data_IF_540118709116
#
_entry.id   IF_540118709116
#
_cell.length_a   1.000
_cell.length_b   1.000
_cell.length_c   1.000
_cell.angle_alpha   90.00
_cell.angle_beta   90.00
_cell.angle_gamma   90.00
#
_symmetry.space_group_name_H-M   'P 1'
#
loop_
_entity.id
_entity.type
_entity.pdbx_description
1 polymer ?
#
# COMPACT_ATOMS: atom_id res chain seq x y z
N UNK A 1 -5.16 -8.27 3.57
CA UNK A 1 -5.08 -8.75 2.39
C UNK A 1 -4.84 -7.25 1.56
N UNK A 2 -3.89 -7.04 0.97
CA UNK A 2 -3.49 -5.51 0.56
C UNK A 2 -2.94 -5.90 -1.01
N UNK A 3 -3.42 -4.77 -1.67
CA UNK A 3 -3.31 -4.84 -3.16
C UNK A 3 -1.57 -3.86 -3.55
N UNK A 4 -0.78 -4.60 -4.07
CA UNK A 4 0.90 -4.07 -4.19
C UNK A 4 0.31 -3.00 -5.52
N UNK A 5 -1.01 -3.08 -6.34
CA UNK A 5 -0.63 -1.66 -7.16
C UNK A 5 -2.16 -1.49 -7.41
N UNK A 6 -2.78 -0.58 -7.00
CA UNK A 6 -4.13 0.16 -6.65
C UNK A 6 -4.45 0.61 -7.85
N UNK A 7 -3.57 1.48 -8.67
CA UNK A 7 -3.62 1.53 -10.19
C UNK A 7 -3.96 0.64 -11.32
N UNK A 8 -3.70 -0.23 -11.20
CA UNK A 8 -4.32 -1.22 -11.79
C UNK A 8 -5.92 -2.03 -11.85
N UNK A 9 -6.50 -1.49 -10.82
CA UNK A 9 -8.06 -1.08 -10.59
C UNK A 9 -8.93 -0.47 -11.75
N UNK A 10 -7.92 0.48 -12.20
CA UNK A 10 -8.73 0.79 -13.89
C UNK A 10 -8.52 -0.22 -15.00
N UNK A 11 -7.96 -1.07 -14.83
CA UNK A 11 -8.01 -2.35 -15.86
C UNK A 11 -8.99 -2.73 -16.03
N UNK A 12 -10.39 -2.48 -15.06
CA UNK A 12 -11.24 -3.31 -14.33
C UNK A 12 -12.25 -2.58 -15.28
N UNK A 13 -11.95 -1.31 -15.71
CA UNK A 13 -13.13 -0.74 -16.97
C UNK A 13 -12.41 -1.30 -18.50
N UNK A 14 -11.95 -1.82 -18.41
CA UNK A 14 -11.21 -2.91 -20.18
C UNK A 14 -11.87 -3.60 -19.79
N UNK A 15 -12.36 -4.42 -19.08
CA UNK A 15 -12.81 -5.49 -18.75
C UNK A 15 -14.86 -5.60 -18.85
N UNK A 16 -14.88 -4.49 -18.11
CA UNK A 16 -16.45 -4.13 -18.72
C UNK A 16 -16.37 -3.80 -20.12
N UNK A 17 -15.75 -2.25 -20.55
CA UNK A 17 -15.67 -1.88 -21.72
C UNK A 17 -15.90 -4.02 -22.65
N UNK A 18 -14.65 -4.57 -22.43
CA UNK A 18 -14.58 -5.82 -23.53
C UNK A 18 -16.24 -6.38 -23.70
N UNK A 19 -16.73 -6.50 -22.16
CA UNK A 19 -17.97 -7.35 -22.03
C UNK A 19 -19.27 -6.70 -22.49
N UNK A 20 -19.28 -5.34 -22.89
CA UNK A 20 -19.99 -4.44 -23.12
C UNK A 20 -20.00 -4.52 -24.86
N UNK A 21 -18.44 -4.65 -25.62
CA UNK A 21 -18.36 -4.59 -26.94
C UNK A 21 -18.94 -5.92 -26.98
N UNK A 22 -18.64 -6.86 -26.27
CA UNK A 22 -19.57 -8.25 -26.62
C UNK A 22 -20.30 -8.46 -26.96
N UNK A 23 -21.14 -8.17 -25.55
CA UNK A 23 -22.69 -8.00 -25.50
C UNK A 23 -23.24 -7.05 -26.64
N UNK A 24 -22.58 -6.21 -27.37
CA UNK A 24 -23.30 -5.20 -28.28
C UNK A 24 -23.14 -6.06 -29.59
N UNK A 25 -21.61 -6.59 -29.64
CA UNK A 25 -21.62 -7.30 -31.22
C UNK A 25 -22.48 -8.19 -31.23
N UNK A 26 -22.94 -9.29 -30.27
CA UNK A 26 -23.73 -10.43 -29.96
C UNK A 26 -25.19 -9.93 -30.81
N UNK A 27 -25.55 -8.52 -29.83
CA UNK A 27 -26.88 -8.00 -30.37
C UNK A 27 -27.18 -7.33 -31.98
N UNK A 28 -26.37 -6.78 -32.19
CA UNK A 28 -25.82 -6.82 -33.69
C UNK A 28 -25.66 -7.61 -34.33
N UNK A 29 -25.01 -9.05 -34.63
CA UNK A 29 -25.03 -9.76 -35.27
C UNK A 29 -26.17 -10.60 -35.20
N UNK A 30 -27.71 -10.23 -33.69
CA UNK A 30 -28.61 -10.92 -33.89
C UNK A 30 -29.73 -10.25 -35.33
N UNK A 31 -29.61 -9.12 -34.54
CA UNK A 31 -29.72 -8.18 -35.63
C UNK A 31 -29.88 -7.85 -37.16
N UNK A 32 -28.80 -8.29 -37.24
CA UNK A 32 -27.96 -8.37 -39.12
C UNK A 32 -28.39 -9.41 -39.87
N UNK A 33 -28.58 -10.62 -38.98
CA UNK A 33 -28.96 -11.88 -39.35
C UNK A 33 -30.46 -11.65 -39.69
N UNK A 34 -31.44 -10.63 -38.98
CA UNK A 34 -32.70 -10.39 -39.87
C UNK A 34 -32.64 -9.76 -40.69
N UNK A 35 -31.47 -9.00 -41.29
CA UNK A 35 -31.19 -7.58 -42.44
C UNK A 35 -30.76 -8.61 -43.75
N UNK A 36 -29.96 -9.80 -43.57
CA UNK A 36 -29.39 -11.02 -44.38
C UNK A 36 -30.71 -11.84 -44.74
N UNK A 37 -31.51 -11.37 -45.91
CA UNK A 37 -32.52 -12.46 -46.15
C UNK A 37 -32.08 -13.58 -46.93
N UNK A 38 -32.56 -14.88 -46.70
CA UNK A 38 -32.55 -15.85 -46.86
C UNK A 38 -32.96 -16.89 -45.89
N UNK A 39 -34.41 -17.19 -44.79
CA UNK A 39 -34.49 -17.62 -44.36
C UNK A 39 -34.09 -19.43 -43.87
N UNK A 40 -34.15 -20.14 -45.32
CA UNK A 40 -33.89 -21.45 -45.43
C UNK A 40 -32.05 -21.71 -45.90
N UNK A 41 -31.72 -20.89 -46.24
CA UNK A 41 -30.14 -20.23 -46.51
C UNK A 41 -29.10 -20.72 -45.25
N UNK A 42 -29.70 -19.99 -44.62
CA UNK A 42 -29.20 -19.47 -43.17
C UNK A 42 -28.82 -20.42 -41.92
N UNK A 43 -30.17 -20.97 -42.31
CA UNK A 43 -30.35 -21.95 -40.79
C UNK A 43 -29.57 -23.67 -41.55
N UNK A 44 -29.51 -23.62 -42.43
CA UNK A 44 -28.46 -24.70 -42.84
C UNK A 44 -26.81 -24.24 -42.48
N UNK A 45 -26.72 -23.05 -42.99
CA UNK A 45 -25.06 -22.75 -42.50
C UNK A 45 -24.76 -22.20 -41.26
N UNK A 46 -25.91 -22.13 -40.43
CA UNK A 46 -25.74 -21.83 -38.87
C UNK A 46 -25.95 -23.05 -38.17
N UNK A 47 -26.81 -24.06 -38.37
CA UNK A 47 -27.10 -25.35 -37.63
C UNK A 47 -25.55 -25.82 -37.49
N UNK A 48 -24.41 -25.56 -37.50
CA UNK A 48 -23.83 -26.47 -37.53
C UNK A 48 -22.65 -25.41 -36.44
N UNK A 49 -23.42 -24.29 -35.79
CA UNK A 49 -23.06 -23.20 -35.08
C UNK A 49 -23.21 -23.93 -33.75
N UNK A 50 -22.79 -24.56 -33.03
CA UNK A 50 -23.13 -24.94 -31.59
C UNK A 50 -22.75 -24.44 -31.01
N UNK A 51 -23.94 -23.49 -30.14
CA UNK A 51 -24.18 -22.38 -29.44
C UNK A 51 -24.01 -22.66 -28.22
N UNK A 52 -23.79 -23.67 -27.66
CA UNK A 52 -22.89 -23.90 -26.47
C UNK A 52 -21.77 -24.02 -26.56
N UNK A 53 -20.53 -24.12 -28.00
CA UNK A 53 -19.05 -24.36 -27.85
C UNK A 53 -19.23 -22.77 -28.03
N UNK A 54 -19.79 -21.93 -28.59
CA UNK A 54 -19.68 -20.17 -28.58
C UNK A 54 -19.82 -19.61 -27.27
N UNK A 55 -21.03 -20.48 -26.52
CA UNK A 55 -21.05 -19.37 -25.10
C UNK A 55 -19.56 -20.15 -24.38
N UNK A 56 -19.33 -21.26 -24.35
CA UNK A 56 -17.96 -21.79 -23.73
C UNK A 56 -17.08 -20.79 -23.92
N UNK A 57 -16.56 -20.72 -25.47
CA UNK A 57 -15.82 -19.84 -25.57
C UNK A 57 -15.84 -17.87 -25.31
N UNK A 58 -17.15 -17.72 -24.89
CA UNK A 58 -17.30 -16.43 -24.59
C UNK A 58 -16.96 -16.69 -23.20
N UNK A 59 -17.45 -17.61 -21.88
CA UNK A 59 -16.74 -17.54 -20.98
C UNK A 59 -15.26 -17.37 -20.62
N UNK A 60 -14.95 -18.45 -21.17
CA UNK A 60 -13.20 -18.82 -21.11
C UNK A 60 -12.17 -17.36 -21.45
N UNK A 61 -13.01 -16.66 -22.23
CA UNK A 61 -12.40 -15.33 -22.75
C UNK A 61 -12.33 -14.50 -22.06
N UNK A 62 -13.56 -14.66 -21.43
CA UNK A 62 -14.06 -13.16 -20.41
C UNK A 62 -12.81 -13.69 -18.47
N UNK A 63 -13.46 -15.36 -18.72
CA UNK A 63 -12.21 -15.37 -17.22
C UNK A 63 -10.97 -15.44 -17.78
N UNK A 64 -10.32 -15.41 -18.54
CA UNK A 64 -9.16 -15.47 -19.08
C UNK A 64 -8.84 -13.89 -18.79
N UNK A 65 -9.23 -13.23 -19.30
CA UNK A 65 -9.29 -11.22 -19.44
C UNK A 65 -9.24 -11.47 -18.09
N UNK A 66 -10.40 -11.93 -17.24
CA UNK A 66 -10.37 -11.23 -15.23
C UNK A 66 -9.07 -12.06 -14.70
N UNK A 67 -8.88 -13.41 -14.87
CA UNK A 67 -7.28 -14.09 -14.57
C UNK A 67 -6.01 -12.76 -14.70
N UNK A 68 -6.12 -12.38 -15.81
CA UNK A 68 -4.74 -11.62 -16.19
C UNK A 68 -5.01 -9.89 -15.31
N UNK A 69 -6.06 -9.66 -15.23
CA UNK A 69 -6.51 -8.43 -14.28
C UNK A 69 -6.13 -9.06 -12.91
N UNK A 70 -6.79 -9.81 -12.04
CA UNK A 70 -5.90 -10.36 -11.12
C UNK A 70 -4.59 -10.35 -10.79
N UNK A 71 -4.14 -11.02 -11.74
CA UNK A 71 -2.50 -11.17 -11.38
C UNK A 71 -1.61 -9.83 -11.23
N UNK A 72 -2.59 -8.95 -12.25
CA UNK A 72 -1.92 -7.46 -12.23
C UNK A 72 -2.50 -6.49 -11.02
N UNK A 73 -3.41 -7.24 -10.06
CA UNK A 73 -3.63 -6.57 -8.94
C UNK A 73 -2.71 -7.22 -7.62
N UNK A 74 -1.85 -8.04 -8.33
CA UNK A 74 -0.90 -8.77 -6.92
C UNK A 74 -1.73 -8.37 -5.82
N UNK A 75 -2.44 -9.16 -5.15
CA UNK A 75 -3.30 -9.87 -4.23
C UNK A 75 -2.06 -10.43 -3.66
N UNK A 76 -1.53 -10.02 -2.04
CA UNK A 76 -0.85 -10.16 -1.56
C UNK A 76 -1.10 -10.32 -0.30
N UNK A 77 -1.28 -11.85 0.19
CA UNK A 77 -1.29 -12.09 1.75
C UNK A 77 0.08 -12.71 2.37
N UNK A 78 0.24 -12.33 3.49
CA UNK A 78 1.34 -12.48 3.90
C UNK A 78 1.67 -11.16 5.45
N UNK A 79 2.90 -11.13 5.53
CA UNK A 79 3.78 -10.40 6.81
C UNK A 79 4.53 -9.23 5.96
N UNK A 80 4.13 -8.01 5.68
CA UNK A 80 5.43 -6.73 5.08
C UNK A 80 5.56 -6.39 6.75
N UNK A 81 7.15 -6.16 6.43
CA UNK A 81 7.91 -5.54 7.30
C UNK A 81 8.08 -4.16 6.44
N UNK A 82 7.21 -3.16 7.62
CA UNK A 82 7.10 -2.08 7.60
C UNK A 82 8.49 -1.24 7.55
N UNK A 83 8.83 -0.48 7.18
CA UNK A 83 10.04 0.17 7.60
C UNK A 83 9.29 1.14 8.79
N UNK A 84 8.55 0.88 10.02
CA UNK A 84 8.91 2.46 10.98
C UNK A 84 9.73 3.03 10.97
N UNK A 85 9.87 4.08 10.56
CA UNK A 85 11.22 5.18 9.99
C UNK A 85 10.79 5.97 11.55
N UNK A 86 11.63 5.11 12.52
CA UNK A 86 11.59 5.98 14.10
C UNK A 86 12.88 7.31 13.36
N UNK A 87 11.91 8.71 13.59
CA UNK A 87 13.09 9.19 13.76
C UNK A 87 13.41 9.28 15.00
N UNK A 88 14.39 9.06 15.36
CA UNK A 88 15.26 9.85 17.10
C UNK A 88 15.63 10.65 16.68
N UNK A 89 16.05 11.92 17.68
CA UNK A 89 16.93 13.12 17.85
C UNK A 89 17.97 12.73 18.22
N UNK A 90 18.96 13.64 17.95
CA UNK A 90 20.36 13.69 18.69
C UNK A 90 20.25 14.58 19.76
N UNK A 91 19.75 14.31 20.84
CA UNK A 91 20.34 15.11 22.49
C UNK A 91 21.61 15.44 23.12
N UNK A 92 22.17 16.18 22.95
CA UNK A 92 23.62 16.60 23.48
C UNK A 92 23.22 17.36 24.81
N UNK A 93 23.28 16.60 25.95
CA UNK A 93 23.45 17.27 27.60
C UNK A 93 24.33 17.64 28.24
N UNK A 94 24.52 19.08 27.95
CA UNK A 94 25.61 19.79 28.30
C UNK A 94 25.37 19.97 30.35
N UNK A 95 26.25 19.24 31.21
CA UNK A 95 26.35 19.68 32.40
C UNK A 95 27.62 20.05 33.30
N UNK A 96 27.04 21.59 33.51
CA UNK A 96 28.17 22.21 34.22
C UNK A 96 28.35 21.37 35.48
N UNK A 97 29.69 21.20 36.29
CA UNK A 97 30.56 20.53 37.61
C UNK A 97 31.24 21.11 38.08
N UNK A 98 31.24 22.60 37.51
CA UNK A 98 31.75 23.84 38.54
C UNK A 98 31.29 23.95 40.09
N UNK A 99 32.50 24.82 40.50
CA UNK A 99 32.10 24.87 42.34
C UNK A 99 30.58 25.34 42.60
N UNK A 100 30.49 26.24 41.52
CA UNK A 100 29.25 26.79 41.64
C UNK A 100 28.02 25.61 42.15
N UNK A 101 28.10 24.85 40.79
CA UNK A 101 26.91 23.48 41.05
C UNK A 101 26.93 22.74 42.45
N UNK A 102 27.28 23.09 43.28
CA UNK A 102 27.78 22.78 44.53
C UNK A 102 26.77 23.61 45.87
N UNK A 103 26.13 24.43 45.39
CA UNK A 103 25.32 25.50 45.87
C UNK A 103 24.23 24.57 46.26
N UNK A 104 23.44 24.82 47.93
CA UNK A 104 22.54 23.86 48.40
C UNK A 104 20.99 24.87 47.70
N UNK A 105 21.03 25.82 47.42
CA UNK A 105 19.74 26.79 46.87
C UNK A 105 18.53 26.22 46.59
N UNK A 106 18.93 24.64 45.89
CA UNK A 106 18.16 23.85 45.36
C UNK A 106 18.88 22.72 45.93
N UNK A 107 17.83 22.02 47.13
CA UNK A 107 18.11 20.66 48.20
C UNK A 107 18.38 19.37 46.97
N UNK A 108 19.04 18.49 46.63
CA UNK A 108 20.50 18.48 48.14
C UNK A 108 21.61 19.66 47.67
N UNK A 109 22.05 19.40 46.00
CA UNK A 109 22.67 20.31 45.46
C UNK A 109 21.98 20.69 44.42
N UNK A 110 22.55 22.11 43.37
CA UNK A 110 22.24 21.91 41.62
C UNK A 110 22.64 20.56 41.27
N UNK A 111 23.61 20.08 41.47
CA UNK A 111 24.20 19.13 40.31
C UNK A 111 23.71 17.67 40.54
N UNK A 112 23.50 17.43 41.91
CA UNK A 112 22.34 16.20 42.51
C UNK A 112 21.05 16.95 41.77
N UNK A 113 20.42 18.35 41.59
CA UNK A 113 19.19 18.18 40.83
C UNK A 113 19.34 17.53 39.57
N UNK A 114 20.14 18.34 38.96
CA UNK A 114 20.58 17.86 37.37
C UNK A 114 20.59 16.59 37.10
N UNK A 115 20.98 15.84 37.72
CA UNK A 115 21.50 14.10 37.72
C UNK A 115 19.96 13.86 37.60
N UNK A 116 19.12 14.16 38.65
CA UNK A 116 17.59 13.63 38.97
C UNK A 116 16.75 14.35 37.87
N UNK A 117 16.92 15.46 37.10
CA UNK A 117 16.54 15.72 36.07
C UNK A 117 16.51 14.76 34.59
N UNK A 118 18.03 15.02 34.86
CA UNK A 118 18.63 14.38 33.60
C UNK A 118 17.94 12.65 33.43
N UNK A 119 18.44 11.73 35.00
CA UNK A 119 17.71 10.82 34.84
C UNK A 119 15.74 10.68 34.27
N UNK A 120 15.19 11.60 34.76
CA UNK A 120 13.53 11.55 34.45
C UNK A 120 13.62 11.85 32.73
N UNK A 121 14.32 12.67 32.34
CA UNK A 121 14.49 13.15 30.78
C UNK A 121 14.57 11.84 30.36
N UNK A 122 15.49 11.43 30.53
CA UNK A 122 16.02 10.10 29.66
C UNK A 122 14.86 8.65 29.48
N UNK A 123 13.58 9.27 30.95
CA UNK A 123 12.72 8.13 30.84
C UNK A 123 11.99 8.23 29.77
N UNK A 124 11.78 9.54 29.35
CA UNK A 124 10.63 9.90 28.51
C UNK A 124 11.07 9.54 27.07
N UNK A 125 12.44 9.17 26.52
CA UNK A 125 13.29 9.10 25.26
C UNK A 125 12.88 7.66 24.68
N UNK A 126 12.30 7.94 23.04
CA UNK A 126 11.94 6.83 22.47
C UNK A 126 12.37 6.31 21.53
N UNK A 127 13.71 5.77 21.76
CA UNK A 127 14.75 5.62 20.49
C UNK A 127 16.00 6.74 19.83
N UNK A 128 15.90 7.95 20.94
CA UNK A 128 16.33 9.01 20.85
C UNK A 128 17.86 8.64 21.03
N UNK A 129 18.88 9.21 20.46
CA UNK A 129 20.63 9.31 20.87
C UNK A 129 20.82 10.44 21.72
N UNK A 130 21.01 9.82 23.10
CA UNK A 130 21.78 10.87 24.35
C UNK A 130 23.23 10.87 24.48
N UNK A 131 23.89 12.21 23.93
CA UNK A 131 25.33 12.91 24.55
C UNK A 131 25.12 13.73 25.59
N UNK A 132 25.98 12.96 26.82
CA UNK A 132 25.87 13.63 27.81
C UNK A 132 27.76 14.38 28.12
N UNK A 133 27.91 15.85 28.18
CA UNK A 133 29.06 16.42 27.74
C UNK A 133 29.22 17.07 29.04
N UNK A 134 30.32 16.78 30.49
CA UNK A 134 30.74 17.31 31.91
C UNK A 134 31.67 18.37 31.45
N UNK A 135 31.12 19.32 31.76
CA UNK A 135 32.18 21.00 31.74
C UNK A 135 32.67 21.68 33.58
N UNK A 136 33.93 22.15 33.29
CA UNK A 136 33.42 22.81 35.01
C UNK A 136 34.83 24.31 34.65
N UNK A 137 34.72 24.62 33.54
CA UNK A 137 35.73 25.52 32.87
C UNK A 137 35.72 25.25 31.33
N UNK A 138 36.74 25.70 30.90
CA UNK A 138 37.19 24.85 29.90
C UNK A 138 37.00 23.75 29.29
N UNK A 139 36.36 23.27 28.60
CA UNK A 139 35.84 22.15 27.86
C UNK A 139 36.88 21.04 27.42
N UNK A 140 37.16 19.98 27.82
CA UNK A 140 38.00 18.89 27.13
C UNK A 140 37.22 18.39 26.17
#
# INVERSE_FOLDING_TARGET
>A
MRFANLGALHLLWLVVLLAIFYFWSFKKRLKTMQHFAATDLIADLTSSLDKRKQRVKIILIISAVFLIVLSFLRPQWGFHWQEVKRKGLDIIIAVDTSKSMLASDVKPNRLERAKLAIKDFTRHLQGDRVGLIAFAGEAF
#
